data_IF_172258976215
#
_entry.id   IF_172258976215
#
_cell.length_a   1.000
_cell.length_b   1.000
_cell.length_c   1.000
_cell.angle_alpha   90.00
_cell.angle_beta   90.00
_cell.angle_gamma   90.00
#
_symmetry.space_group_name_H-M   'P 1'
#
loop_
_entity.id
_entity.type
_entity.pdbx_description
1 polymer ?
#
# COMPACT_ATOMS: atom_id res chain seq x y z
N UNK A 1 -14.41 54.00 1.32
CA UNK A 1 -13.53 52.75 1.27
C UNK A 1 -14.31 51.60 2.48
N UNK A 2 -15.47 50.99 2.16
CA UNK A 2 -15.44 50.08 2.43
C UNK A 2 -15.42 48.79 1.12
N UNK A 3 -14.72 49.07 0.20
CA UNK A 3 -14.37 48.11 -1.08
C UNK A 3 -13.22 47.56 -1.15
N UNK A 4 -12.76 48.10 -0.41
CA UNK A 4 -11.36 47.49 -0.25
C UNK A 4 -10.82 46.29 0.80
N UNK A 5 -11.97 46.17 1.70
CA UNK A 5 -11.89 44.72 2.80
C UNK A 5 -12.54 44.06 2.00
N UNK A 6 -12.74 43.79 0.66
CA UNK A 6 -14.09 42.69 0.39
C UNK A 6 -12.68 41.59 -0.75
N UNK A 7 -11.54 42.60 -1.09
CA UNK A 7 -11.27 41.82 -1.76
C UNK A 7 -9.79 40.03 -1.12
N UNK A 8 -9.35 41.14 -0.25
CA UNK A 8 -8.28 39.89 0.70
C UNK A 8 -9.40 38.73 1.10
N UNK A 9 -10.86 39.41 1.92
CA UNK A 9 -11.74 38.38 1.86
C UNK A 9 -12.39 37.01 0.66
N UNK A 10 -12.27 37.49 -0.30
CA UNK A 10 -12.49 36.57 -1.07
C UNK A 10 -11.78 35.75 -1.81
N UNK A 11 -10.13 36.15 -1.68
CA UNK A 11 -9.01 36.15 -2.18
C UNK A 11 -8.83 34.84 -1.10
N UNK A 12 -9.25 34.76 0.19
CA UNK A 12 -8.47 33.62 0.98
C UNK A 12 -9.70 32.81 1.04
N UNK A 13 -10.93 33.18 0.68
CA UNK A 13 -12.18 32.34 0.65
C UNK A 13 -11.61 31.38 -0.43
N UNK A 14 -11.33 31.70 -1.54
CA UNK A 14 -11.09 31.36 -2.85
C UNK A 14 -9.97 29.87 -2.37
N UNK A 15 -9.22 30.60 -1.88
CA UNK A 15 -7.72 29.72 -1.64
C UNK A 15 -8.15 28.47 -0.22
N UNK A 16 -8.70 28.60 -0.07
CA UNK A 16 -9.24 27.88 1.21
C UNK A 16 -10.06 26.74 0.37
N UNK A 17 -11.06 27.22 -0.78
CA UNK A 17 -11.80 26.74 -1.33
C UNK A 17 -10.52 25.35 -1.88
N UNK A 18 -9.99 25.86 -3.22
CA UNK A 18 -8.67 25.16 -3.46
C UNK A 18 -8.31 24.05 -2.68
N UNK A 19 -7.54 24.55 -1.10
CA UNK A 19 -7.02 23.85 -0.34
C UNK A 19 -7.94 22.54 0.02
N UNK A 20 -9.47 22.74 0.10
CA UNK A 20 -10.25 21.79 1.15
C UNK A 20 -10.60 20.85 -0.24
N UNK A 21 -10.50 21.24 -1.44
CA UNK A 21 -10.29 19.85 -3.00
C UNK A 21 -9.37 19.17 -3.12
N UNK A 22 -8.14 20.21 -2.98
CA UNK A 22 -6.96 18.81 -2.71
C UNK A 22 -6.56 18.44 -1.30
N UNK A 23 -7.37 18.79 -0.36
CA UNK A 23 -7.63 17.49 1.14
C UNK A 23 -8.77 16.63 0.67
N UNK A 24 -9.51 17.09 -0.01
CA UNK A 24 -10.87 15.77 -0.27
C UNK A 24 -10.28 14.86 -0.98
N UNK A 25 -9.39 15.47 -2.10
CA UNK A 25 -8.72 14.28 -3.50
C UNK A 25 -7.68 13.59 -2.22
N UNK A 26 -6.89 14.14 -1.41
CA UNK A 26 -6.23 13.64 -1.00
C UNK A 26 -6.84 12.45 0.13
N UNK A 27 -7.42 12.54 0.60
CA UNK A 27 -8.54 11.80 1.69
C UNK A 27 -9.39 10.38 1.18
N UNK A 28 -9.41 10.89 -0.44
CA UNK A 28 -10.08 9.91 -1.46
C UNK A 28 -9.08 8.48 -1.15
N UNK A 29 -7.87 8.64 -1.40
CA UNK A 29 -6.69 7.96 -1.38
C UNK A 29 -6.21 7.59 -0.46
N UNK A 30 -6.40 8.14 0.67
CA UNK A 30 -5.86 7.60 1.99
C UNK A 30 -7.37 7.29 3.01
N UNK A 31 -7.99 6.15 2.89
CA UNK A 31 -8.82 5.10 3.11
C UNK A 31 -8.45 5.11 4.47
N UNK A 32 -9.28 5.16 5.13
CA UNK A 32 -8.96 4.83 7.00
C UNK A 32 -10.68 4.85 7.61
N UNK A 33 -10.85 3.18 7.78
CA UNK A 33 -12.02 2.91 8.46
C UNK A 33 -12.43 3.32 9.66
N UNK A 34 -13.40 3.09 10.36
CA UNK A 34 -13.38 3.02 12.22
C UNK A 34 -12.78 1.16 12.16
N UNK A 35 -12.08 1.38 12.50
CA UNK A 35 -11.59 -0.07 13.08
C UNK A 35 -12.24 -0.68 13.89
N UNK A 36 -12.30 -2.30 13.48
CA UNK A 36 -12.86 -3.30 13.76
C UNK A 36 -12.17 -4.83 14.42
N UNK A 37 -12.26 -5.38 14.90
CA UNK A 37 -11.81 -6.72 15.77
C UNK A 37 -11.38 -7.50 14.14
N UNK A 38 -10.59 -8.14 13.57
CA UNK A 38 -10.11 -8.70 13.08
C UNK A 38 -9.31 -9.83 13.23
N UNK A 39 -9.37 -10.27 11.66
CA UNK A 39 -8.94 -12.22 12.30
C UNK A 39 -7.05 -12.08 11.50
N UNK A 40 -6.76 -10.99 11.03
CA UNK A 40 -5.79 -10.80 10.61
C UNK A 40 -5.09 -9.15 10.03
N UNK A 41 -4.37 -8.82 10.25
CA UNK A 41 -4.03 -7.55 9.60
C UNK A 41 -2.53 -7.77 8.54
N UNK A 42 -3.32 -7.19 7.09
CA UNK A 42 -2.42 -7.58 5.71
C UNK A 42 -1.41 -6.51 5.02
N UNK A 43 -0.24 -6.43 5.68
CA UNK A 43 0.76 -5.38 4.87
C UNK A 43 1.38 -5.63 3.81
N UNK A 44 1.45 -4.77 2.51
CA UNK A 44 1.91 -4.92 1.59
C UNK A 44 3.08 -4.32 1.97
N UNK A 45 4.14 -5.09 0.73
CA UNK A 45 5.21 -4.13 0.62
C UNK A 45 5.38 -3.12 -0.31
N UNK A 46 6.73 -2.88 -1.13
CA UNK A 46 6.30 -1.53 -2.12
C UNK A 46 6.32 -0.35 -1.59
N UNK A 47 7.26 0.33 -1.24
CA UNK A 47 8.13 1.72 -1.28
C UNK A 47 7.71 2.46 -1.93
N UNK A 48 7.86 2.67 -3.28
CA UNK A 48 8.20 3.90 -4.41
C UNK A 48 9.45 4.24 -3.96
N UNK A 49 10.60 3.11 -4.03
CA UNK A 49 11.80 4.18 -3.67
C UNK A 49 12.16 4.46 -2.39
N UNK A 50 11.10 4.32 -1.52
CA UNK A 50 11.58 5.29 0.12
C UNK A 50 11.09 4.23 0.92
N UNK A 51 12.09 3.70 2.13
CA UNK A 51 12.30 2.70 2.64
C UNK A 51 11.27 2.42 4.29
N UNK A 52 11.58 4.07 4.15
CA UNK A 52 10.59 4.94 5.32
C UNK A 52 8.92 4.32 5.00
N UNK A 53 8.27 4.57 4.27
CA UNK A 53 6.98 3.77 3.63
C UNK A 53 6.71 2.70 4.07
N UNK A 54 7.87 1.60 4.14
CA UNK A 54 7.51 0.38 4.27
C UNK A 54 8.08 0.36 5.75
N UNK A 55 8.56 0.83 6.44
CA UNK A 55 8.88 0.99 8.34
C UNK A 55 7.55 1.65 8.82
N UNK A 56 7.05 2.33 7.98
CA UNK A 56 5.83 2.79 8.68
C UNK A 56 4.90 1.68 8.69
N UNK A 57 4.57 1.31 7.41
CA UNK A 57 3.70 0.29 7.45
C UNK A 57 3.26 -0.62 8.20
N UNK A 58 4.98 -1.15 8.48
CA UNK A 58 5.44 -2.51 9.34
C UNK A 58 5.33 -2.18 11.08
N UNK A 59 5.20 -1.22 11.29
CA UNK A 59 5.37 -0.19 12.42
C UNK A 59 3.99 -0.16 13.00
N UNK A 60 2.89 0.37 12.02
CA UNK A 60 1.72 0.51 12.15
C UNK A 60 1.12 -1.08 12.36
N UNK A 61 1.03 -1.67 11.47
CA UNK A 61 0.89 -3.31 11.83
C UNK A 61 0.59 -3.99 13.17
N UNK A 62 2.32 -3.90 13.52
CA UNK A 62 2.48 -4.08 14.89
C UNK A 62 1.68 -3.61 16.20
N UNK A 63 1.67 -1.86 15.96
CA UNK A 63 0.89 -1.21 16.97
C UNK A 63 -0.24 -1.95 16.67
N UNK A 64 -0.72 -1.91 15.75
CA UNK A 64 -2.64 -2.50 15.68
C UNK A 64 -2.39 -4.04 16.83
N UNK A 65 -1.57 -4.87 15.95
CA UNK A 65 -1.23 -6.25 16.74
C UNK A 65 -1.42 -6.22 18.34
N UNK A 66 -0.32 -5.24 18.70
CA UNK A 66 -0.59 -4.94 20.61
C UNK A 66 -1.32 -4.61 20.69
N UNK A 67 -1.99 -3.66 19.99
CA UNK A 67 -3.48 -3.04 20.52
C UNK A 67 -4.84 -4.04 20.64
N UNK A 68 -4.12 -5.35 20.02
CA UNK A 68 -5.23 -6.74 19.88
C UNK A 68 -5.95 -6.36 18.82
N UNK A 69 -5.78 -5.82 17.61
CA UNK A 69 -7.40 -5.44 17.11
C UNK A 69 -7.17 -6.85 15.87
N UNK A 70 -6.17 -7.81 15.65
CA UNK A 70 -5.99 -8.65 15.26
C UNK A 70 -5.39 -9.97 15.76
N UNK A 71 -4.89 -11.41 15.60
CA UNK A 71 -4.24 -12.20 16.11
C UNK A 71 -2.99 -12.43 15.33
N UNK A 72 -3.02 -12.23 13.92
CA UNK A 72 -2.50 -12.10 13.03
C UNK A 72 -2.01 -11.40 11.95
N UNK A 73 -0.58 -11.23 11.82
CA UNK A 73 0.03 -10.13 10.55
C UNK A 73 0.46 -11.02 9.21
N UNK A 74 -0.34 -10.73 8.38
CA UNK A 74 0.13 -11.21 7.05
C UNK A 74 1.10 -10.58 5.95
N UNK A 75 2.40 -10.60 6.02
CA UNK A 75 3.33 -9.49 5.38
C UNK A 75 3.54 -10.27 3.75
N UNK A 76 2.37 -9.45 2.85
CA UNK A 76 2.31 -9.92 1.55
C UNK A 76 3.66 -8.71 0.51
N UNK A 77 4.17 -9.75 0.09
CA UNK A 77 4.93 -9.03 -1.45
C UNK A 77 6.27 -9.47 -1.52
N UNK A 78 6.65 -10.07 -2.59
CA UNK A 78 8.32 -10.30 -3.25
C UNK A 78 9.09 -9.50 -2.94
N UNK A 79 8.86 -8.20 -3.17
CA UNK A 79 9.72 -7.19 -3.75
C UNK A 79 9.00 -5.89 -3.55
N UNK A 80 9.89 -4.59 -2.78
CA UNK A 80 9.65 -3.35 -3.10
C UNK A 80 10.41 -2.97 -3.90
N UNK A 81 10.11 -1.46 -4.00
CA UNK A 81 11.27 -0.71 -4.86
C UNK A 81 12.77 -0.27 -4.17
N UNK A 82 13.63 -1.00 -5.10
CA UNK A 82 14.81 -0.70 -4.39
C UNK A 82 15.14 0.84 -3.62
N UNK A 83 15.35 0.61 -2.13
CA UNK A 83 15.40 1.44 -1.51
C UNK A 83 17.24 2.03 -1.40
N UNK A 84 17.35 3.65 -1.09
CA UNK A 84 18.61 3.76 -0.84
C UNK A 84 18.90 3.36 0.36
N UNK A 85 19.38 2.07 0.69
CA UNK A 85 19.80 1.37 2.02
C UNK A 85 21.48 0.90 1.75
N UNK A 86 22.30 0.72 2.75
CA UNK A 86 23.64 0.27 2.77
C UNK A 86 24.10 -1.19 2.64
N UNK A 87 22.96 -1.73 2.47
CA UNK A 87 22.88 -3.06 2.15
C UNK A 87 22.95 -3.35 0.19
N UNK A 88 23.82 -4.06 -0.45
CA UNK A 88 23.75 -4.42 -1.69
C UNK A 88 22.11 -5.50 -1.78
N UNK A 89 21.28 -4.42 -2.55
CA UNK A 89 19.88 -5.32 -3.11
C UNK A 89 19.94 -6.75 -3.83
N UNK A 90 19.58 -7.35 -3.32
CA UNK A 90 19.27 -8.85 -3.76
C UNK A 90 18.27 -9.08 -5.07
N UNK A 91 18.44 -8.73 -5.98
CA UNK A 91 17.66 -8.68 -7.46
C UNK A 91 16.99 -9.70 -7.63
N UNK A 92 15.18 -9.67 -8.31
CA UNK A 92 14.83 -10.46 -8.47
C UNK A 92 15.84 -11.54 -9.56
N UNK A 93 16.01 -12.52 -9.70
CA UNK A 93 16.87 -13.21 -10.54
C UNK A 93 15.85 -13.06 -12.20
N UNK A 94 16.80 -12.73 -13.08
CA UNK A 94 16.19 -12.41 -14.79
C UNK A 94 14.84 -13.82 -14.86
N UNK A 95 16.10 -14.69 -15.28
CA UNK A 95 14.97 -16.30 -15.33
C UNK A 95 13.53 -16.42 -14.53
N UNK A 96 13.75 -15.85 -13.70
CA UNK A 96 12.53 -15.67 -12.66
C UNK A 96 11.02 -14.46 -13.26
N UNK A 97 11.94 -13.33 -13.57
CA UNK A 97 11.28 -12.17 -14.32
C UNK A 97 10.72 -12.69 -15.39
N UNK A 98 11.62 -13.45 -15.94
CA UNK A 98 11.11 -14.05 -17.70
C UNK A 98 10.13 -14.69 -17.58
N UNK A 99 10.02 -16.13 -16.80
CA UNK A 99 9.19 -16.71 -16.45
C UNK A 99 7.99 -16.17 -16.00
N UNK A 100 7.57 -15.44 -15.40
CA UNK A 100 6.22 -14.62 -15.12
C UNK A 100 6.09 -13.89 -16.11
N UNK A 101 6.92 -12.76 -17.01
CA UNK A 101 6.06 -12.24 -17.98
C UNK A 101 5.49 -13.90 -19.17
N UNK A 102 6.28 -14.77 -19.44
CA UNK A 102 5.69 -15.75 -20.23
C UNK A 102 4.21 -16.34 -19.74
N UNK A 103 4.48 -16.04 -18.25
CA UNK A 103 3.01 -16.18 -17.56
C UNK A 103 1.87 -15.42 -17.88
N UNK A 104 2.07 -14.18 -17.70
CA UNK A 104 1.60 -13.12 -18.16
C UNK A 104 1.58 -11.72 -17.00
N UNK A 105 2.22 -12.70 -15.61
CA UNK A 105 2.46 -12.11 -14.73
C UNK A 105 2.89 -10.60 -14.61
N UNK A 106 3.89 -10.36 -15.17
CA UNK A 106 4.38 -8.63 -15.78
C UNK A 106 4.34 -8.42 -17.03
N UNK A 107 4.78 -7.98 -17.70
CA UNK A 107 5.22 -7.53 -18.83
C UNK A 107 6.41 -7.35 -19.10
N UNK A 108 6.24 -7.83 -20.25
CA UNK A 108 8.16 -7.59 -21.07
C UNK A 108 8.99 -7.13 -20.91
N UNK A 109 8.08 -5.79 -21.30
CA UNK A 109 8.76 -4.25 -21.00
C UNK A 109 9.14 -3.95 -20.14
N UNK A 110 8.67 -4.56 -18.96
CA UNK A 110 8.61 -4.43 -17.69
C UNK A 110 10.26 -4.99 -17.10
N UNK A 111 10.56 -6.31 -17.38
CA UNK A 111 11.72 -7.05 -17.06
C UNK A 111 13.00 -5.90 -17.04
N UNK A 112 13.32 -5.55 -17.79
CA UNK A 112 14.96 -4.29 -17.45
C UNK A 112 14.63 -3.73 -16.55
N UNK A 113 13.50 -3.26 -16.52
CA UNK A 113 13.25 -2.42 -15.34
C UNK A 113 13.43 -3.17 -14.11
N UNK A 114 12.92 -4.02 -13.82
CA UNK A 114 12.62 -4.94 -12.73
C UNK A 114 14.06 -5.69 -12.36
N UNK A 115 14.96 -6.01 -13.35
CA UNK A 115 16.13 -6.62 -13.03
C UNK A 115 16.94 -5.99 -12.42
N UNK A 116 16.24 -4.44 -12.63
CA UNK A 116 18.18 -3.29 -12.38
C UNK A 116 17.50 -2.57 -11.05
N UNK A 117 16.06 -2.45 -10.70
CA UNK A 117 15.08 -1.92 -9.53
C UNK A 117 14.55 -2.31 -8.69
N UNK A 118 14.44 -3.79 -8.80
CA UNK A 118 13.34 -4.94 -7.90
C UNK A 118 14.26 -4.97 -7.30
N UNK A 119 13.94 -5.18 -5.34
CA UNK A 119 14.60 -5.75 -4.73
C UNK A 119 13.93 -6.44 -3.37
N UNK A 120 14.25 -7.71 -4.11
CA UNK A 120 13.51 -9.28 -2.70
C UNK A 120 13.61 -8.66 -1.38
N UNK A 121 14.83 -8.24 -0.77
CA UNK A 121 15.28 -8.39 0.25
C UNK A 121 14.14 -7.04 0.76
N UNK A 122 13.41 -6.09 0.71
CA UNK A 122 12.43 -5.61 0.78
C UNK A 122 11.13 -6.52 0.86
N UNK A 123 11.07 -7.47 0.90
CA UNK A 123 9.31 -7.73 0.60
C UNK A 123 8.61 -8.53 1.59
N UNK A 124 7.66 -9.57 1.85
CA UNK A 124 7.48 -9.85 2.85
C UNK A 124 8.52 -10.07 4.25
N UNK A 125 9.47 -11.31 3.77
CA UNK A 125 10.50 -11.56 4.97
C UNK A 125 10.94 -10.38 5.72
N UNK A 126 11.36 -8.91 4.68
CA UNK A 126 11.51 -8.22 5.85
C UNK A 126 10.67 -7.64 6.26
N UNK A 127 9.68 -7.40 6.12
CA UNK A 127 8.32 -7.01 6.94
C UNK A 127 8.10 -8.31 7.97
N UNK A 128 8.30 -9.03 8.02
CA UNK A 128 8.26 -10.65 9.31
C UNK A 128 9.35 -10.09 10.10
N UNK A 129 11.20 -9.92 9.79
CA UNK A 129 11.54 -9.74 10.85
C UNK A 129 11.79 -8.09 11.41
N UNK A 130 10.92 -7.50 10.60
CA UNK A 130 10.56 -6.01 11.84
C UNK A 130 9.95 -6.78 12.82
N UNK A 131 8.88 -7.14 12.59
CA UNK A 131 7.77 -7.60 13.03
C UNK A 131 8.23 -8.38 14.14
N UNK A 132 8.98 -9.22 14.11
CA UNK A 132 9.69 -10.26 15.13
C UNK A 132 10.58 -8.96 16.04
N UNK A 133 11.51 -8.25 15.39
CA UNK A 133 12.23 -7.37 16.51
C UNK A 133 11.70 -6.58 17.14
N UNK A 134 10.39 -6.19 16.84
CA UNK A 134 9.66 -5.64 17.82
C UNK A 134 8.81 -6.11 18.60
N UNK A 135 8.54 -7.55 19.19
CA UNK A 135 8.07 -8.61 19.64
C UNK A 135 6.66 -8.98 19.72
N UNK A 136 6.33 -9.01 18.13
CA UNK A 136 5.57 -10.05 17.46
C UNK A 136 5.80 -11.53 17.49
N UNK A 137 5.45 -12.73 18.21
CA UNK A 137 5.54 -13.86 18.12
C UNK A 137 5.86 -14.56 16.80
N UNK A 138 6.97 -15.06 16.12
CA UNK A 138 7.20 -15.95 14.89
C UNK A 138 5.82 -16.63 14.35
N UNK A 139 4.64 -17.64 15.10
CA UNK A 139 3.66 -18.19 14.66
C UNK A 139 2.57 -17.31 14.53
N UNK A 140 2.65 -15.57 14.41
CA UNK A 140 1.33 -14.51 14.52
C UNK A 140 1.99 -14.27 13.07
N UNK A 141 2.92 -14.46 12.68
CA UNK A 141 3.41 -13.32 11.28
C UNK A 141 3.67 -14.55 10.21
N UNK A 142 2.43 -14.23 9.41
CA UNK A 142 2.39 -15.40 8.19
C UNK A 142 3.33 -14.33 7.05
N UNK A 143 3.72 -15.38 5.62
CA UNK A 143 4.11 -14.80 5.00
C UNK A 143 4.03 -15.04 3.20
N UNK A 144 3.19 -14.54 2.90
CA UNK A 144 3.45 -14.24 0.95
C UNK A 144 4.42 -13.50 0.76
N UNK A 145 5.26 -14.14 -0.04
CA UNK A 145 6.65 -13.58 -0.69
C UNK A 145 6.35 -14.31 -2.25
N UNK A 146 5.45 -14.37 -2.77
CA UNK A 146 5.47 -15.23 -4.37
C UNK A 146 4.91 -13.84 -5.27
N UNK A 147 4.48 -12.95 -4.54
CA UNK A 147 3.46 -11.93 -5.61
C UNK A 147 4.38 -10.80 -6.05
N UNK A 148 3.79 -10.32 -7.45
CA UNK A 148 4.59 -9.19 -7.74
C UNK A 148 4.12 -8.14 -7.85
N UNK A 149 2.92 -7.83 -7.65
CA UNK A 149 1.99 -6.35 -7.90
C UNK A 149 0.84 -7.03 -7.15
N UNK A 150 0.14 -5.92 -6.85
CA UNK A 150 -0.84 -5.82 -6.11
C UNK A 150 -2.34 -6.88 -6.31
N UNK A 151 -2.39 -7.33 -7.49
CA UNK A 151 -3.53 -8.06 -7.75
C UNK A 151 -3.15 -9.61 -7.08
N UNK A 152 -1.77 -10.06 -7.31
CA UNK A 152 -1.25 -11.27 -6.82
C UNK A 152 -1.39 -10.80 -5.20
N UNK A 153 -0.93 -9.99 -4.90
CA UNK A 153 -0.65 -10.08 -3.35
C UNK A 153 -2.41 -9.96 -2.85
N UNK A 154 -3.29 -9.92 -3.42
CA UNK A 154 -4.51 -9.65 -3.01
C UNK A 154 -5.49 -11.46 -3.41
N UNK A 155 -4.71 -11.68 -4.14
CA UNK A 155 -4.97 -13.01 -4.55
C UNK A 155 -4.08 -14.51 -4.13
N UNK A 156 -3.08 -14.21 -3.46
CA UNK A 156 -2.38 -14.81 -2.64
C UNK A 156 -2.61 -15.15 -1.21
N UNK A 157 -2.74 -13.65 -0.92
CA UNK A 157 -3.45 -13.35 0.74
C UNK A 157 -4.44 -13.91 0.84
N UNK A 158 -5.18 -14.37 -0.08
CA UNK A 158 -6.68 -14.94 -0.55
C UNK A 158 -6.29 -16.34 -0.35
N UNK A 159 -5.62 -16.83 -0.33
CA UNK A 159 -5.08 -18.46 -0.44
C UNK A 159 -4.90 -18.51 1.21
N UNK A 160 -4.23 -17.87 1.69
CA UNK A 160 -3.56 -17.75 2.85
C UNK A 160 -4.98 -17.75 4.15
N UNK A 161 -5.61 -16.81 3.67
CA UNK A 161 -7.16 -16.27 3.98
C UNK A 161 -7.83 -17.34 5.00
N UNK A 162 -7.97 -18.36 3.01
CA UNK A 162 -8.77 -19.91 2.94
C UNK A 162 -8.27 -20.70 3.71
N UNK A 163 -6.56 -20.81 3.97
CA UNK A 163 -6.44 -22.15 4.37
C UNK A 163 -6.13 -21.97 5.94
N UNK A 164 -6.25 -20.55 6.58
CA UNK A 164 -6.37 -20.40 7.90
C UNK A 164 -7.72 -19.79 8.39
N UNK A 165 -8.68 -19.97 7.78
CA UNK A 165 -10.15 -19.82 7.95
C UNK A 165 -10.47 -18.17 8.49
N UNK A 166 -9.64 -17.80 7.62
CA UNK A 166 -9.75 -15.96 8.30
C UNK A 166 -10.84 -15.68 7.67
N UNK A 167 -11.49 -14.58 7.89
CA UNK A 167 -12.27 -13.95 7.07
C UNK A 167 -13.36 -12.32 7.08
N UNK A 168 -11.83 -11.42 8.16
CA UNK A 168 -11.86 -10.39 8.26
C UNK A 168 -10.54 -9.76 8.19
N UNK A 169 -10.30 -8.99 7.81
CA UNK A 169 -8.59 -8.25 7.29
C UNK A 169 -8.58 -6.68 8.04
N UNK A 170 -7.91 -6.30 8.18
CA UNK A 170 -6.85 -4.88 8.23
C UNK A 170 -6.20 -4.79 7.44
N UNK A 171 -6.43 -4.34 6.46
CA UNK A 171 -5.82 -3.59 4.97
C UNK A 171 -4.54 -2.44 5.56
N UNK A 172 -3.48 -2.93 5.87
CA UNK A 172 -2.70 -1.62 5.88
C UNK A 172 -1.43 -1.35 4.57
N UNK A 173 -1.57 -0.31 3.92
CA UNK A 173 -0.62 0.29 2.69
C UNK A 173 -0.42 1.75 3.09
N UNK A 174 0.51 2.54 2.06
CA UNK A 174 0.53 3.67 2.51
C UNK A 174 -0.39 4.51 2.31
N UNK A 175 -0.50 5.43 2.62
CA UNK A 175 -1.81 6.52 2.46
C UNK A 175 -2.27 6.82 0.84
N UNK A 176 -1.05 7.38 -0.02
CA UNK A 176 -1.54 7.27 -1.43
C UNK A 176 -1.73 5.92 -2.11
N UNK A 177 -2.14 4.94 -1.86
CA UNK A 177 -1.78 3.11 -2.40
C UNK A 177 -2.69 2.73 -1.91
N UNK A 178 -3.75 3.03 -0.74
CA UNK A 178 -4.76 2.75 0.15
C UNK A 178 -6.41 2.66 -0.91
N UNK A 179 -6.49 3.20 -1.59
CA UNK A 179 -7.63 3.10 -2.13
C UNK A 179 -7.29 2.15 -3.54
N UNK A 180 -6.72 2.29 -4.27
CA UNK A 180 -6.27 1.03 -5.11
C UNK A 180 -5.79 -0.46 -4.52
N UNK A 181 -5.16 -0.80 -3.40
CA UNK A 181 -4.81 -1.83 -3.01
C UNK A 181 -6.38 -1.92 -2.43
N UNK A 182 -7.05 -1.06 -1.57
CA UNK A 182 -8.82 -1.44 -1.44
C UNK A 182 -9.64 -2.09 -2.85
N UNK A 183 -9.41 -1.72 -3.57
CA UNK A 183 -10.23 -1.65 -4.73
C UNK A 183 -10.15 -2.91 -5.44
N UNK A 184 -8.84 -3.26 -5.17
CA UNK A 184 -8.30 -4.68 -5.89
C UNK A 184 -8.63 -5.84 -5.00
N UNK A 185 -7.77 -5.33 -3.17
CA UNK A 185 -8.42 -6.79 -2.93
C UNK A 185 -10.37 -6.72 -2.80
N UNK A 186 -10.99 -5.90 -2.61
CA UNK A 186 -12.20 -5.75 -2.56
C UNK A 186 -12.92 -6.43 -4.16
N UNK A 187 -12.41 -6.67 -4.83
CA UNK A 187 -12.89 -7.11 -6.55
C UNK A 187 -12.21 -8.43 -6.03
N UNK A 188 -10.86 -9.12 -5.72
CA UNK A 188 -10.72 -10.30 -5.76
C UNK A 188 -11.36 -10.79 -4.44
N UNK A 189 -11.50 -10.67 -3.15
CA UNK A 189 -12.45 -11.04 -2.49
C UNK A 189 -14.01 -11.00 -2.48
N UNK A 190 -14.34 -10.60 -3.39
CA UNK A 190 -15.99 -10.03 -3.57
C UNK A 190 -16.70 -11.53 -3.53
N UNK A 191 -16.17 -12.57 -4.05
CA UNK A 191 -16.98 -13.99 -4.12
C UNK A 191 -16.51 -15.04 -2.83
N UNK A 192 -16.03 -14.24 -1.72
CA UNK A 192 -15.31 -14.95 -0.69
C UNK A 192 -16.20 -14.36 0.92
N UNK A 193 -16.87 -13.88 0.56
CA UNK A 193 -16.79 -13.09 1.70
C UNK A 193 -15.96 -13.16 2.96
N UNK A 194 -15.20 -11.82 2.39
CA UNK A 194 -14.29 -11.61 3.24
C UNK A 194 -14.21 -10.29 3.81
N UNK A 195 -14.25 -9.48 5.04
CA UNK A 195 -14.78 -8.25 5.28
C UNK A 195 -13.57 -7.31 5.19
N UNK A 196 -12.95 -6.47 4.64
CA UNK A 196 -11.74 -4.91 4.50
C UNK A 196 -12.41 -4.22 5.59
N UNK A 197 -10.70 -3.47 6.25
CA UNK A 197 -11.72 -2.54 7.20
C UNK A 197 -10.01 -1.91 6.24
N UNK A 198 -10.28 -0.93 6.07
CA UNK A 198 -8.97 0.26 5.51
C UNK A 198 -8.43 1.29 6.86
N UNK A 199 -7.14 0.68 6.05
CA UNK A 199 -6.21 1.39 7.80
C UNK A 199 -4.76 1.77 6.92
N UNK A 200 -5.03 2.87 6.34
CA UNK A 200 -3.23 3.11 6.06
C UNK A 200 -2.27 3.59 6.57
N UNK A 201 -1.16 3.42 6.82
CA UNK A 201 -0.25 3.14 7.49
C UNK A 201 0.15 5.18 8.09
N UNK A 202 0.06 4.93 9.68
CA UNK A 202 0.66 6.23 9.79
C UNK A 202 2.30 6.62 9.60
N UNK A 203 2.56 7.61 8.70
CA UNK A 203 3.62 8.34 8.32
C UNK A 203 3.34 9.51 8.64
N UNK A 204 5.15 10.03 8.54
CA UNK A 204 5.52 11.67 8.37
C UNK A 204 5.17 12.04 7.68
N UNK A 205 5.62 11.05 6.44
CA UNK A 205 6.23 11.32 5.08
C UNK A 205 4.84 11.91 4.36
N UNK A 206 3.70 11.33 4.19
CA UNK A 206 2.68 12.07 3.38
C UNK A 206 1.69 12.39 4.15
N UNK A 207 0.31 13.25 3.92
CA UNK A 207 -0.52 13.39 4.62
C UNK A 207 -1.79 14.22 3.62
N UNK A 208 -2.84 13.64 3.20
CA UNK A 208 -4.09 14.51 2.78
C UNK A 208 -4.17 15.76 2.72
N UNK A 209 -3.89 16.35 3.77
CA UNK A 209 -3.83 18.00 3.84
C UNK A 209 -2.57 18.75 3.26
N UNK A 210 -1.56 18.33 2.44
CA UNK A 210 -0.52 18.57 2.23
C UNK A 210 0.63 17.29 1.25
N UNK A 211 -0.24 17.05 0.56
CA UNK A 211 0.31 16.03 -0.39
C UNK A 211 1.01 16.71 -1.79
N UNK A 212 -0.03 17.98 -2.33
CA UNK A 212 -0.21 18.49 -3.14
C UNK A 212 0.90 19.86 -3.27
N UNK A 213 1.55 19.88 -2.08
CA UNK A 213 2.66 20.89 -1.37
C UNK A 213 4.21 20.25 -2.43
N UNK A 214 4.44 19.06 -2.01
CA UNK A 214 5.24 18.64 -2.48
C UNK A 214 5.54 18.03 -3.86
N UNK A 215 6.13 18.19 -4.91
CA UNK A 215 6.45 17.38 -6.55
C UNK A 215 6.22 16.00 -6.00
N UNK A 216 7.37 15.50 -5.34
CA UNK A 216 7.30 13.94 -5.32
C UNK A 216 5.72 13.23 -4.99
N UNK A 217 5.19 13.86 -3.92
CA UNK A 217 3.77 13.61 -3.39
C UNK A 217 3.02 13.68 -4.59
N UNK A 218 2.77 14.98 -5.07
CA UNK A 218 2.04 14.87 -6.51
C UNK A 218 2.06 13.48 -7.51
N UNK A 219 3.36 13.53 -7.97
CA UNK A 219 3.87 12.09 -8.74
C UNK A 219 3.48 10.82 -8.27
N UNK A 220 3.64 10.88 -6.41
CA UNK A 220 2.95 9.27 -6.23
C UNK A 220 1.35 9.31 -6.23
N UNK A 221 0.53 10.51 -6.18
CA UNK A 221 -0.88 10.24 -6.25
C UNK A 221 -1.43 10.56 -7.93
N UNK A 222 -0.80 10.97 -8.72
CA UNK A 222 -1.16 11.05 -10.20
C UNK A 222 -0.75 9.82 -10.87
N UNK A 223 0.87 8.76 -10.49
CA UNK A 223 0.34 7.74 -10.64
C UNK A 223 -0.05 6.72 -10.43
N UNK A 224 -0.69 7.01 -8.87
CA UNK A 224 -1.87 6.18 -8.74
C UNK A 224 -3.33 6.40 -9.32
N UNK A 225 -3.77 7.53 -9.85
CA UNK A 225 -4.66 7.88 -10.65
C UNK A 225 -4.34 6.85 -11.87
N UNK A 226 -3.32 7.14 -12.69
CA UNK A 226 -2.99 6.26 -13.80
C UNK A 226 -3.42 5.00 -13.53
N UNK A 227 -2.64 4.15 -12.90
CA UNK A 227 -3.13 3.15 -11.99
C UNK A 227 -4.23 2.59 -12.13
N UNK A 228 -5.66 3.18 -11.54
CA UNK A 228 -6.63 3.06 -11.33
C UNK A 228 -7.12 3.03 -12.44
N UNK A 229 -7.18 3.87 -12.81
CA UNK A 229 -7.90 4.01 -14.82
C UNK A 229 -7.42 2.85 -15.38
N UNK A 230 -5.90 2.27 -15.55
CA UNK A 230 -5.68 1.81 -16.00
C UNK A 230 -6.12 -0.07 -15.79
N UNK A 231 -5.95 -0.34 -14.25
CA UNK A 231 -6.40 -1.57 -13.45
C UNK A 231 -7.94 -1.34 -13.85
N UNK A 232 -9.09 -0.52 -13.89
CA UNK A 232 -10.31 -0.42 -14.21
C UNK A 232 -10.31 -0.69 -15.45
N UNK A 233 -9.81 -0.28 -16.57
CA UNK A 233 -10.27 -0.71 -18.11
C UNK A 233 -9.74 -2.24 -17.93
N UNK A 234 -8.89 -2.86 -17.43
CA UNK A 234 -8.26 -4.38 -17.84
C UNK A 234 -9.39 -5.10 -16.31
N UNK A 235 -10.61 -4.78 -15.58
CA UNK A 235 -11.43 -5.55 -15.06
C UNK A 235 -10.86 -5.94 -13.42
N UNK A 236 -9.76 -5.26 -12.81
CA UNK A 236 -8.88 -5.77 -11.80
C UNK A 236 -9.28 -4.80 -11.26
N UNK A 237 -10.45 -4.15 -11.08
CA UNK A 237 -10.50 -3.58 -9.78
C UNK A 237 -12.31 -3.40 -9.66
N UNK A 238 -12.85 -3.35 -8.61
CA UNK A 238 -13.84 -3.18 -8.09
C UNK A 238 -14.61 -1.43 -8.85
#
# INVERSE_FOLDING_TARGET
MKTILFLPGLIMLLLLSIWFLFYMKGKRFALRDRLRKADAIVVLAGTRGNIKFLNDKISTAVNLYHQGWAPYIICSGKFSAKADGTEKPKLIPLEELQAAAKDGRIQEKDIINASKNWDVNLGAHYMRSKALAMGVPPEAVLVEDESLHTRENAEFVLNLLRQYHLSHIILVTSPFHQLRTYLTFAKVCQSHNIGITNYYADTGEWHPATWFVSKDHRNLVNSEMKRIKTYRAKGDLL
#
